data_IF_127457003472
#
_entry.id   IF_127457003472
#
_cell.length_a   1.000
_cell.length_b   1.000
_cell.length_c   1.000
_cell.angle_alpha   90.00
_cell.angle_beta   90.00
_cell.angle_gamma   90.00
#
_symmetry.space_group_name_H-M   'P 1'
#
loop_
_entity.id
_entity.type
_entity.pdbx_description
1 polymer ?
#
# COMPACT_ATOMS: atom_id res chain seq x y z
N UNK A 1 -18.31 -68.45 -20.85
CA UNK A 1 -19.13 -67.22 -21.62
C UNK A 1 -18.96 -66.13 -20.93
N UNK A 2 -18.20 -64.95 -21.08
CA UNK A 2 -17.54 -64.00 -20.61
C UNK A 2 -18.86 -62.94 -20.73
N UNK A 3 -19.32 -62.33 -19.97
CA UNK A 3 -20.21 -61.31 -20.52
C UNK A 3 -19.41 -59.65 -20.29
N UNK A 4 -19.27 -59.29 -21.88
CA UNK A 4 -18.79 -58.06 -21.86
C UNK A 4 -20.01 -56.60 -20.86
N UNK A 5 -19.64 -56.43 -19.99
CA UNK A 5 -20.57 -55.19 -19.77
C UNK A 5 -19.47 -54.14 -20.01
N UNK A 6 -19.75 -52.84 -21.56
CA UNK A 6 -19.77 -51.72 -21.57
C UNK A 6 -19.87 -51.02 -20.38
N UNK A 7 -19.03 -50.46 -20.01
CA UNK A 7 -19.40 -48.96 -19.18
C UNK A 7 -19.45 -47.82 -19.46
N UNK A 8 -21.00 -47.48 -20.16
CA UNK A 8 -21.23 -45.63 -20.95
C UNK A 8 -20.98 -44.90 -19.65
N UNK A 9 -19.76 -44.22 -20.37
CA UNK A 9 -19.15 -43.11 -19.14
C UNK A 9 -20.72 -41.88 -19.35
N UNK A 10 -20.80 -41.28 -18.15
CA UNK A 10 -21.88 -40.18 -18.14
C UNK A 10 -21.44 -38.88 -19.18
N UNK A 11 -22.38 -38.72 -19.24
CA UNK A 11 -22.19 -37.26 -20.15
C UNK A 11 -22.01 -36.21 -18.92
N UNK A 12 -20.83 -35.47 -19.39
CA UNK A 12 -20.74 -33.94 -18.84
C UNK A 12 -21.46 -33.29 -19.13
N UNK A 13 -22.90 -33.24 -18.05
CA UNK A 13 -23.91 -32.09 -18.59
C UNK A 13 -23.02 -30.58 -17.85
N UNK A 14 -22.72 -29.74 -18.91
CA UNK A 14 -22.73 -28.44 -18.68
C UNK A 14 -23.75 -27.84 -17.42
N UNK A 15 -22.63 -27.63 -16.26
CA UNK A 15 -23.60 -27.22 -15.34
C UNK A 15 -23.88 -25.45 -15.12
N UNK A 16 -25.09 -25.61 -15.65
CA UNK A 16 -26.09 -23.99 -15.81
C UNK A 16 -25.50 -23.20 -14.31
N UNK A 17 -24.68 -22.98 -14.34
CA UNK A 17 -24.51 -21.50 -13.01
C UNK A 17 -25.77 -20.76 -12.80
N UNK A 18 -26.52 -20.74 -12.06
CA UNK A 18 -27.76 -20.38 -11.91
C UNK A 18 -27.05 -18.91 -12.02
N UNK A 19 -27.81 -17.79 -12.04
CA UNK A 19 -27.98 -16.31 -12.91
C UNK A 19 -27.32 -15.77 -11.26
N UNK A 20 -27.05 -15.01 -11.38
CA UNK A 20 -26.32 -13.95 -10.31
C UNK A 20 -26.65 -12.56 -10.19
N UNK A 21 -27.37 -12.38 -9.06
CA UNK A 21 -27.97 -11.10 -8.71
C UNK A 21 -27.50 -10.13 -9.67
N UNK A 22 -26.64 -9.67 -10.20
CA UNK A 22 -25.99 -8.71 -10.41
C UNK A 22 -25.94 -8.87 -12.73
N UNK A 23 -26.02 -10.19 -12.81
CA UNK A 23 -25.71 -10.65 -14.39
C UNK A 23 -26.65 -9.90 -15.18
N UNK A 24 -27.44 -9.17 -15.46
CA UNK A 24 -28.24 -8.83 -15.94
C UNK A 24 -28.58 -6.93 -15.72
N UNK A 25 -27.72 -6.77 -15.08
CA UNK A 25 -27.50 -4.91 -14.99
C UNK A 25 -26.86 -4.39 -16.35
N UNK A 26 -26.31 -4.93 -17.14
CA UNK A 26 -25.57 -4.43 -17.82
C UNK A 26 -26.61 -4.29 -19.47
N UNK A 27 -26.31 -2.60 -19.66
CA UNK A 27 -27.21 -2.46 -20.58
C UNK A 27 -26.43 -2.59 -22.12
N UNK A 28 -27.30 -2.07 -23.45
CA UNK A 28 -27.20 -1.91 -24.08
C UNK A 28 -25.63 -1.19 -24.64
N UNK A 29 -25.68 -0.03 -23.63
CA UNK A 29 -24.68 0.90 -23.68
C UNK A 29 -23.33 0.22 -23.76
N UNK A 30 -23.25 -0.54 -22.62
CA UNK A 30 -22.23 -1.36 -22.10
C UNK A 30 -21.07 -2.08 -23.33
N UNK A 31 -22.56 -3.10 -24.14
CA UNK A 31 -22.13 -3.49 -24.92
C UNK A 31 -21.36 -2.71 -26.70
N UNK A 32 -22.20 -1.52 -26.52
CA UNK A 32 -21.88 -0.14 -28.02
C UNK A 32 -20.66 0.24 -27.75
N UNK A 33 -19.96 0.13 -25.92
CA UNK A 33 -18.64 0.53 -25.59
C UNK A 33 -17.64 -0.12 -25.95
N UNK A 34 -18.27 -1.52 -25.79
CA UNK A 34 -16.94 -2.73 -26.01
C UNK A 34 -16.58 -2.80 -27.70
N UNK A 35 -17.65 -2.37 -28.45
CA UNK A 35 -17.43 -2.87 -29.91
C UNK A 35 -16.77 -1.64 -30.56
N UNK A 36 -16.92 -0.09 -29.91
CA UNK A 36 -16.11 0.60 -30.32
C UNK A 36 -14.51 0.56 -29.53
N UNK A 37 -14.79 0.23 -28.54
CA UNK A 37 -12.94 0.31 -28.03
C UNK A 37 -12.48 -1.04 -28.82
N UNK A 38 -13.07 -2.09 -29.18
CA UNK A 38 -12.48 -2.90 -30.58
C UNK A 38 -12.28 -2.46 -31.44
N UNK A 39 -13.16 -1.62 -32.13
CA UNK A 39 -12.99 -1.37 -33.39
C UNK A 39 -11.40 -0.19 -33.45
N UNK A 40 -11.74 0.84 -32.24
CA UNK A 40 -10.44 1.74 -32.13
C UNK A 40 -9.04 1.68 -31.67
N UNK A 41 -9.20 0.03 -30.82
CA UNK A 41 -7.82 -0.66 -31.04
C UNK A 41 -7.13 -0.88 -31.86
N UNK A 42 -8.20 -1.88 -32.95
CA UNK A 42 -7.90 -2.39 -34.26
C UNK A 42 -6.86 -1.19 -35.11
N UNK A 43 -7.84 -0.16 -35.02
CA UNK A 43 -7.26 0.73 -36.35
C UNK A 43 -6.30 1.22 -35.45
N UNK A 44 -6.26 1.85 -34.62
CA UNK A 44 -4.89 2.65 -33.84
C UNK A 44 -3.70 1.33 -34.34
N UNK A 45 -3.45 0.03 -33.86
CA UNK A 45 -3.08 -0.86 -34.41
C UNK A 45 -2.40 -1.27 -35.97
N UNK A 46 -3.31 -0.85 -36.80
CA UNK A 46 -3.62 -0.82 -38.12
C UNK A 46 -2.85 0.40 -38.32
N UNK A 47 -3.18 1.49 -38.02
CA UNK A 47 -2.65 2.63 -38.49
C UNK A 47 -0.70 3.04 -38.04
N UNK A 48 -0.53 1.73 -36.50
CA UNK A 48 0.94 1.62 -36.86
C UNK A 48 1.82 0.72 -37.80
N UNK A 49 0.91 -0.05 -38.50
CA UNK A 49 1.94 -1.36 -39.36
C UNK A 49 1.96 -0.22 -40.92
N UNK A 50 0.73 0.32 -40.35
CA UNK A 50 0.28 1.12 -42.55
C UNK A 50 2.07 2.37 -42.25
N UNK A 51 2.14 3.25 -41.19
CA UNK A 51 3.17 4.10 -40.58
C UNK A 51 4.31 3.50 -41.53
N UNK A 52 4.39 2.40 -40.62
CA UNK A 52 6.16 1.45 -40.97
C UNK A 52 6.05 0.80 -42.36
N UNK A 53 4.99 0.60 -42.88
CA UNK A 53 5.41 -0.19 -44.03
C UNK A 53 4.81 1.05 -45.08
N UNK A 54 4.91 2.34 -45.04
CA UNK A 54 4.37 3.29 -45.95
C UNK A 54 3.37 3.40 -46.89
N UNK A 55 2.40 2.38 -46.39
CA UNK A 55 1.37 2.39 -47.08
C UNK A 55 0.07 2.05 -46.39
N UNK A 56 -0.85 2.02 -47.17
CA UNK A 56 -2.28 1.56 -46.52
C UNK A 56 -2.54 0.30 -47.04
N UNK A 57 -3.73 -0.32 -46.41
CA UNK A 57 -4.33 -1.59 -46.94
C UNK A 57 -4.40 -2.19 -48.18
N UNK A 58 -4.06 -2.80 -49.13
CA UNK A 58 -4.78 -2.70 -50.52
C UNK A 58 -3.56 -1.70 -51.31
N UNK A 59 -3.30 -0.99 -51.28
CA UNK A 59 -2.54 -0.29 -51.80
C UNK A 59 -1.04 -0.86 -52.56
N UNK A 60 -0.62 -0.89 -53.71
CA UNK A 60 0.37 -1.50 -54.46
C UNK A 60 1.84 -1.13 -54.14
N UNK A 61 2.35 -1.21 -53.30
CA UNK A 61 3.70 -0.31 -53.05
C UNK A 61 4.45 -0.12 -54.02
N UNK A 62 4.81 1.60 -54.26
CA UNK A 62 5.18 2.29 -55.70
C UNK A 62 6.81 1.60 -55.42
N UNK A 63 6.48 1.43 -56.82
CA UNK A 63 8.39 0.90 -57.24
C UNK A 63 9.21 2.20 -57.06
N UNK A 64 10.16 1.76 -56.23
CA UNK A 64 11.08 2.97 -55.77
C UNK A 64 11.89 3.74 -56.55
N UNK A 65 11.28 4.57 -57.56
CA UNK A 65 12.00 5.33 -58.07
C UNK A 65 12.90 6.73 -57.32
N UNK A 66 14.10 6.84 -57.60
CA UNK A 66 15.25 7.93 -57.32
C UNK A 66 14.46 9.29 -56.34
N UNK A 67 14.86 9.32 -55.37
CA UNK A 67 14.81 10.37 -54.52
C UNK A 67 13.33 9.83 -53.58
N UNK A 68 13.41 9.27 -52.12
CA UNK A 68 12.66 9.33 -50.94
C UNK A 68 13.08 8.47 -50.13
N UNK A 69 12.97 9.11 -48.91
CA UNK A 69 13.57 8.02 -47.22
C UNK A 69 13.40 6.94 -47.77
N UNK A 70 14.06 5.53 -47.24
CA UNK A 70 13.69 4.54 -47.47
C UNK A 70 12.81 3.73 -46.56
N UNK A 71 11.18 3.87 -46.82
CA UNK A 71 10.33 3.12 -46.23
C UNK A 71 10.80 1.74 -45.84
N UNK A 72 10.65 1.27 -44.76
CA UNK A 72 11.13 -0.23 -44.71
C UNK A 72 10.24 -1.09 -45.36
N UNK A 73 10.91 -1.93 -46.46
CA UNK A 73 10.05 -2.75 -47.18
C UNK A 73 9.56 -3.87 -46.61
N UNK A 74 8.74 -4.12 -46.63
CA UNK A 74 7.89 -5.00 -45.67
C UNK A 74 6.46 -5.60 -46.61
N UNK A 75 5.71 -6.78 -45.80
CA UNK A 75 4.28 -7.07 -46.36
C UNK A 75 3.63 -8.08 -45.54
N UNK A 76 2.54 -7.50 -45.19
CA UNK A 76 1.30 -7.86 -44.80
C UNK A 76 1.39 -10.11 -44.58
N UNK A 77 0.77 -10.55 -43.78
CA UNK A 77 0.53 -11.57 -44.03
C UNK A 77 -0.70 -12.10 -42.92
N UNK A 78 -1.35 -11.43 -42.74
CA UNK A 78 -2.96 -11.78 -42.04
C UNK A 78 -2.93 -11.02 -40.85
N UNK A 79 -3.99 -11.42 -39.95
CA UNK A 79 -3.94 -11.39 -38.60
C UNK A 79 -3.78 -12.68 -37.56
N UNK A 80 -3.83 -12.30 -36.58
CA UNK A 80 -4.12 -13.35 -34.99
C UNK A 80 -5.11 -12.71 -34.51
N UNK A 81 -6.00 -13.44 -33.88
CA UNK A 81 -6.96 -12.71 -32.80
C UNK A 81 -6.15 -12.86 -30.97
N UNK A 82 -6.23 -11.91 -30.66
CA UNK A 82 -6.53 -11.62 -29.00
C UNK A 82 -6.96 -11.28 -28.29
N UNK A 83 -6.79 -11.72 -26.83
CA UNK A 83 -7.67 -11.60 -25.85
C UNK A 83 -7.08 -9.89 -25.01
N UNK A 84 -7.98 -9.41 -24.65
CA UNK A 84 -7.74 -7.96 -24.33
C UNK A 84 -8.88 -7.40 -22.98
N UNK A 85 -8.20 -7.46 -21.86
CA UNK A 85 -9.29 -6.90 -20.81
C UNK A 85 -8.67 -5.48 -20.70
N UNK A 86 -9.75 -4.92 -21.09
CA UNK A 86 -10.00 -3.35 -20.70
C UNK A 86 -10.94 -3.00 -18.97
N UNK A 87 -10.90 -1.50 -18.66
CA UNK A 87 -12.15 -1.30 -18.27
C UNK A 87 -13.16 -1.40 -18.90
N UNK A 88 -13.40 -1.48 -19.78
CA UNK A 88 -14.76 -2.15 -20.95
C UNK A 88 -15.13 -3.43 -20.48
N UNK A 89 -14.25 -4.25 -19.84
CA UNK A 89 -14.00 -5.60 -19.86
C UNK A 89 -13.58 -5.89 -20.81
N UNK A 90 -13.70 -7.16 -21.24
CA UNK A 90 -12.41 -8.50 -22.08
C UNK A 90 -13.34 -8.24 -23.63
N UNK A 91 -12.75 -8.08 -24.69
CA UNK A 91 -12.37 -7.65 -26.09
C UNK A 91 -11.88 -8.80 -26.88
N UNK A 92 -12.22 -9.23 -27.93
CA UNK A 92 -11.28 -9.94 -28.65
C UNK A 92 -10.86 -8.92 -30.07
N UNK A 93 -9.43 -8.81 -30.03
CA UNK A 93 -9.23 -8.05 -31.04
C UNK A 93 -7.99 -8.64 -32.10
N UNK A 94 -8.73 -8.26 -33.49
CA UNK A 94 -7.66 -9.06 -34.44
C UNK A 94 -6.44 -8.54 -34.82
N UNK A 95 -5.33 -8.54 -34.27
CA UNK A 95 -4.03 -7.85 -34.59
C UNK A 95 -3.78 -8.25 -35.94
N UNK A 96 -3.01 -7.27 -36.81
CA UNK A 96 -2.56 -7.60 -37.67
C UNK A 96 -0.93 -8.22 -37.58
N UNK A 97 -0.44 -9.05 -39.10
CA UNK A 97 1.06 -9.73 -38.71
C UNK A 97 1.50 -9.21 -40.25
N UNK A 98 3.12 -8.93 -40.05
CA UNK A 98 3.73 -8.75 -40.76
C UNK A 98 5.48 -8.43 -40.60
N UNK A 99 6.00 -9.08 -41.78
CA UNK A 99 7.05 -9.11 -41.91
C UNK A 99 7.78 -8.08 -42.27
N UNK A 100 9.09 -7.14 -41.90
CA UNK A 100 9.72 -6.39 -42.23
C UNK A 100 11.00 -6.99 -42.42
N UNK A 101 11.61 -6.14 -44.08
CA UNK A 101 13.27 -6.65 -44.36
C UNK A 101 14.03 -5.76 -43.54
N UNK A 102 14.43 -6.10 -42.67
CA UNK A 102 15.99 -5.51 -41.96
C UNK A 102 17.07 -5.09 -43.22
N UNK A 103 17.62 -3.90 -43.08
CA UNK A 103 18.82 -3.52 -43.77
C UNK A 103 19.71 -4.77 -44.01
N UNK A 104 19.70 -5.32 -43.14
CA UNK A 104 21.02 -6.64 -43.49
C UNK A 104 20.41 -7.97 -44.06
N UNK A 105 19.36 -7.83 -44.59
CA UNK A 105 18.63 -8.99 -45.71
C UNK A 105 18.09 -9.55 -44.72
N UNK A 106 17.59 -9.70 -43.34
CA UNK A 106 17.23 -10.49 -42.69
C UNK A 106 15.53 -10.26 -42.74
N UNK A 107 14.45 -10.67 -42.14
CA UNK A 107 13.29 -10.78 -41.90
C UNK A 107 13.13 -10.51 -40.68
N UNK A 108 12.31 -10.05 -39.97
CA UNK A 108 11.56 -9.85 -38.43
C UNK A 108 9.97 -9.54 -38.35
N UNK A 109 9.66 -10.34 -37.57
CA UNK A 109 7.94 -9.85 -37.47
C UNK A 109 7.75 -8.87 -36.92
N UNK A 110 7.12 -7.82 -37.35
CA UNK A 110 6.29 -6.36 -37.18
C UNK A 110 5.89 -7.07 -35.55
N UNK A 111 6.19 -5.94 -34.76
CA UNK A 111 5.51 -6.04 -33.16
C UNK A 111 4.61 -4.30 -32.85
N UNK A 112 3.56 -4.45 -32.60
CA UNK A 112 2.80 -2.90 -32.43
C UNK A 112 3.61 -2.44 -31.29
N UNK A 113 3.55 -1.02 -30.98
CA UNK A 113 4.26 -0.20 -30.19
C UNK A 113 2.93 -0.10 -29.26
N UNK A 114 1.67 -0.08 -29.38
CA UNK A 114 0.61 0.14 -28.39
C UNK A 114 0.05 -0.96 -27.61
N UNK A 115 0.09 -2.33 -28.52
CA UNK A 115 -0.11 -3.27 -28.30
C UNK A 115 0.97 -4.28 -27.70
N UNK A 116 1.63 -4.18 -26.86
CA UNK A 116 3.10 -4.71 -25.97
C UNK A 116 2.73 -6.31 -26.60
N UNK A 117 3.81 -7.03 -27.17
CA UNK A 117 3.94 -9.06 -27.16
C UNK A 117 3.33 -9.21 -25.43
N UNK A 118 2.45 -10.50 -25.61
CA UNK A 118 1.84 -11.27 -25.06
C UNK A 118 1.00 -10.34 -23.56
N UNK A 119 0.77 -8.51 -23.97
CA UNK A 119 -0.38 -7.89 -22.91
C UNK A 119 -1.38 -8.22 -23.08
N UNK A 120 -2.44 -8.87 -22.24
CA UNK A 120 -3.40 -9.28 -21.98
C UNK A 120 -4.65 -8.49 -21.42
N UNK A 121 -3.80 -7.07 -20.71
CA UNK A 121 -5.16 -6.10 -20.13
C UNK A 121 -4.09 -4.85 -20.30
N UNK A 122 -5.00 -4.38 -19.88
CA UNK A 122 -5.02 -2.84 -20.04
C UNK A 122 -3.83 -2.31 -18.46
N UNK A 123 -3.54 -1.08 -18.52
CA UNK A 123 -3.06 -0.58 -17.15
C UNK A 123 -4.35 0.11 -16.65
N UNK A 124 -5.17 0.49 -16.68
CA UNK A 124 -6.65 0.72 -16.13
C UNK A 124 -7.17 -0.95 -15.78
N UNK A 125 -7.41 -1.67 -16.01
CA UNK A 125 -7.67 -3.21 -15.59
C UNK A 125 -6.69 -3.53 -14.69
N UNK A 126 -5.42 -3.15 -15.04
CA UNK A 126 -4.60 -4.11 -13.72
C UNK A 126 -5.00 -3.23 -12.14
N UNK A 127 -5.54 -1.69 -12.75
CA UNK A 127 -5.24 -0.53 -11.51
C UNK A 127 -6.68 -0.83 -10.70
N UNK A 128 -8.02 -1.21 -11.32
CA UNK A 128 -8.89 -1.38 -11.31
C UNK A 128 -8.94 -3.03 -10.04
N UNK A 129 -8.31 -3.97 -10.52
CA UNK A 129 -7.89 -5.26 -9.77
C UNK A 129 -6.99 -4.94 -8.59
N UNK A 130 -6.16 -3.98 -8.71
CA UNK A 130 -5.49 -3.78 -7.32
C UNK A 130 -5.96 -3.08 -6.73
N UNK A 131 -6.90 -1.74 -6.83
CA UNK A 131 -7.89 -1.19 -6.40
C UNK A 131 -9.44 -1.82 -5.40
N UNK A 132 -9.69 -3.02 -6.12
CA UNK A 132 -10.51 -3.77 -5.56
C UNK A 132 -10.01 -4.27 -4.21
N UNK A 133 -8.54 -5.35 -4.41
CA UNK A 133 -8.09 -5.88 -3.87
C UNK A 133 -7.50 -4.98 -2.36
N UNK A 134 -7.00 -3.76 -2.92
CA UNK A 134 -6.56 -2.82 -1.34
C UNK A 134 -8.18 -1.95 -0.71
N UNK A 135 -9.04 -2.36 -1.08
CA UNK A 135 -10.05 -2.20 -0.34
C UNK A 135 -11.11 -3.33 0.45
N UNK A 136 -9.57 -4.18 1.09
CA UNK A 136 -9.69 -5.17 1.97
C UNK A 136 -10.41 -6.21 1.57
N UNK A 137 -10.21 -6.51 0.42
CA UNK A 137 -10.96 -7.91 -0.87
C UNK A 137 -9.59 -8.66 -0.21
N UNK A 138 -9.73 -10.23 -0.35
CA UNK A 138 -9.05 -10.83 -0.71
C UNK A 138 -9.20 -11.41 -1.78
N UNK A 139 -8.66 -11.89 -2.44
CA UNK A 139 -8.56 -13.00 -3.82
C UNK A 139 -9.76 -13.52 -4.03
N UNK A 140 -10.36 -14.45 -3.51
CA UNK A 140 -11.51 -15.08 -4.00
C UNK A 140 -12.92 -13.86 -3.71
N UNK A 141 -12.71 -12.88 -3.22
CA UNK A 141 -13.62 -11.59 -3.20
C UNK A 141 -13.16 -11.05 -4.07
N UNK A 142 -12.55 -10.72 -4.45
CA UNK A 142 -12.09 -9.88 -5.70
C UNK A 142 -12.42 -10.15 -7.04
N UNK A 143 -11.95 -11.81 -7.40
CA UNK A 143 -12.50 -12.45 -8.24
C UNK A 143 -14.02 -12.42 -8.25
N UNK A 144 -14.91 -12.78 -7.60
CA UNK A 144 -16.19 -12.75 -7.22
C UNK A 144 -16.85 -11.20 -7.38
N UNK A 145 -15.99 -10.35 -7.17
CA UNK A 145 -16.65 -8.99 -6.96
C UNK A 145 -16.62 -8.40 -8.64
N UNK A 146 -15.43 -9.00 -9.43
CA UNK A 146 -15.35 -8.60 -11.04
C UNK A 146 -15.76 -9.52 -11.63
N UNK A 147 -16.24 -10.65 -11.44
CA UNK A 147 -16.90 -12.15 -12.23
C UNK A 147 -18.02 -11.66 -13.22
N UNK A 148 -18.72 -10.47 -13.13
CA UNK A 148 -19.63 -9.71 -14.08
C UNK A 148 -19.06 -9.04 -15.02
N UNK A 149 -18.04 -7.58 -14.92
CA UNK A 149 -17.41 -6.78 -15.43
C UNK A 149 -16.28 -7.64 -16.24
N UNK A 150 -15.56 -8.08 -15.68
CA UNK A 150 -14.62 -9.48 -16.75
C UNK A 150 -14.91 -10.21 -17.21
N UNK A 151 -16.20 -11.25 -17.24
CA UNK A 151 -16.91 -12.37 -17.79
C UNK A 151 -16.25 -13.67 -17.28
N UNK A 152 -15.44 -13.47 -15.58
CA UNK A 152 -14.82 -14.29 -14.91
C UNK A 152 -13.09 -14.61 -15.22
N UNK A 153 -12.87 -13.69 -16.60
CA UNK A 153 -11.51 -13.63 -17.02
C UNK A 153 -10.50 -13.54 -16.15
N UNK A 154 -11.07 -12.89 -14.75
CA UNK A 154 -10.24 -12.69 -13.63
C UNK A 154 -9.99 -13.17 -12.66
N UNK A 155 -8.74 -14.11 -12.41
CA UNK A 155 -8.80 -15.44 -11.62
C UNK A 155 -7.65 -15.14 -10.12
N UNK A 156 -7.53 -15.88 -9.22
CA UNK A 156 -7.06 -15.54 -8.38
C UNK A 156 -5.49 -15.17 -8.56
N UNK A 157 -5.10 -16.09 -9.58
CA UNK A 157 -3.24 -15.77 -10.03
C UNK A 157 -3.65 -14.52 -10.78
N UNK A 158 -4.17 -14.11 -11.24
CA UNK A 158 -4.33 -13.11 -12.12
C UNK A 158 -4.09 -11.49 -10.89
N UNK A 159 -4.90 -11.45 -10.05
CA UNK A 159 -5.02 -11.01 -8.85
C UNK A 159 -3.33 -10.86 -8.31
N UNK A 160 -3.21 -11.93 -7.71
CA UNK A 160 -1.44 -12.54 -7.35
C UNK A 160 -0.41 -11.88 -8.20
N UNK A 161 -0.77 -11.60 -9.69
CA UNK A 161 0.23 -10.83 -10.38
C UNK A 161 0.14 -9.54 -10.55
N UNK A 162 -1.04 -9.12 -10.59
CA UNK A 162 -0.66 -7.90 -10.26
C UNK A 162 -0.21 -7.10 -8.87
N UNK A 163 -0.71 -7.95 -8.22
CA UNK A 163 -0.37 -7.41 -6.90
C UNK A 163 1.44 -7.72 -6.40
N UNK A 164 2.21 -8.44 -7.68
CA UNK A 164 3.37 -8.87 -7.93
C UNK A 164 3.87 -7.32 -8.16
N UNK A 165 3.09 -6.77 -9.87
CA UNK A 165 3.79 -5.28 -10.31
C UNK A 165 3.57 -4.31 -8.95
N UNK A 166 2.98 -4.21 -7.69
CA UNK A 166 3.19 -3.08 -7.01
C UNK A 166 4.08 -3.26 -5.92
N UNK A 167 4.96 -4.50 -6.08
CA UNK A 167 6.70 -4.46 -5.39
C UNK A 167 7.63 -3.80 -6.12
N UNK A 168 7.17 -3.56 -7.05
CA UNK A 168 8.38 -2.75 -7.64
C UNK A 168 8.00 -1.26 -7.28
N UNK A 169 7.21 -0.79 -7.25
CA UNK A 169 7.08 0.24 -6.54
C UNK A 169 7.31 0.44 -4.55
N UNK A 170 7.00 -0.50 -4.45
CA UNK A 170 7.11 -0.63 -2.90
C UNK A 170 8.49 -0.60 -2.79
N UNK A 171 9.33 -1.51 -3.82
CA UNK A 171 10.86 -1.48 -3.51
C UNK A 171 11.48 -0.09 -4.12
N UNK A 172 11.32 0.56 -4.96
CA UNK A 172 11.81 1.86 -5.24
C UNK A 172 11.18 3.28 -4.24
N UNK A 173 9.75 3.18 -3.56
CA UNK A 173 10.00 3.70 -2.37
C UNK A 173 9.95 3.51 -1.30
N UNK A 174 10.91 2.20 -0.96
CA UNK A 174 11.67 1.63 0.82
C UNK A 174 13.09 2.04 0.04
N UNK A 175 13.40 1.97 -1.23
CA UNK A 175 14.81 2.14 -1.50
C UNK A 175 14.86 4.02 -1.85
N UNK A 176 14.01 4.52 -1.86
CA UNK A 176 13.89 6.40 -2.31
C UNK A 176 15.34 6.80 -0.98
N UNK A 177 15.85 7.95 -1.80
CA UNK A 177 16.37 8.79 -0.80
C UNK A 177 15.44 9.76 -0.22
N UNK A 178 15.55 10.18 0.96
CA UNK A 178 15.11 10.91 1.99
C UNK A 178 16.12 12.32 2.34
N UNK A 179 17.22 12.46 1.71
CA UNK A 179 17.83 13.82 1.82
C UNK A 179 17.35 15.21 1.19
N UNK A 180 16.33 15.30 0.42
CA UNK A 180 15.47 16.41 0.14
C UNK A 180 13.89 16.23 0.84
N UNK A 181 14.12 15.37 1.77
CA UNK A 181 13.01 15.37 2.54
C UNK A 181 12.81 16.65 4.05
N UNK A 182 12.32 17.76 4.06
CA UNK A 182 12.47 18.85 5.28
C UNK A 182 11.55 17.90 6.73
N UNK A 183 12.34 16.95 7.02
CA UNK A 183 11.51 16.58 7.98
C UNK A 183 11.94 17.36 9.19
N UNK A 184 10.92 18.03 10.55
CA UNK A 184 11.67 18.51 11.39
C UNK A 184 11.26 17.80 12.10
N UNK A 185 10.00 16.72 12.36
CA UNK A 185 9.46 15.73 13.56
C UNK A 185 9.79 14.41 13.01
N UNK A 186 10.03 13.33 14.13
CA UNK A 186 9.33 11.92 13.94
C UNK A 186 8.05 11.56 14.49
N UNK A 187 7.88 10.96 14.17
CA UNK A 187 6.53 9.72 14.89
C UNK A 187 6.75 8.59 14.97
N UNK A 188 6.78 7.56 15.95
CA UNK A 188 7.53 6.45 16.19
C UNK A 188 6.75 5.54 16.61
N UNK A 189 6.16 4.19 16.02
CA UNK A 189 5.36 3.55 17.30
C UNK A 189 5.74 1.96 16.00
N UNK A 190 5.34 0.69 16.53
CA UNK A 190 4.98 -0.01 16.44
C UNK A 190 3.51 -1.02 16.35
N UNK A 191 3.22 -1.58 15.33
CA UNK A 191 2.26 -2.65 15.47
C UNK A 191 1.97 -4.08 15.10
N UNK A 192 1.37 -4.48 16.04
CA UNK A 192 1.15 -6.22 16.10
C UNK A 192 0.55 -6.75 15.04
N UNK A 193 0.97 -7.60 13.73
CA UNK A 193 0.11 -8.53 12.83
C UNK A 193 -0.15 -9.90 12.78
N UNK A 194 -0.69 -10.41 12.39
CA UNK A 194 -0.56 -11.78 12.16
C UNK A 194 0.29 -12.28 10.73
N UNK A 195 1.06 -12.83 10.14
CA UNK A 195 1.74 -13.35 9.14
C UNK A 195 1.82 -14.98 9.00
N UNK A 196 2.06 -15.32 8.18
CA UNK A 196 2.23 -16.52 7.73
C UNK A 196 3.65 -16.98 8.03
N UNK A 197 4.46 -18.10 8.64
CA UNK A 197 5.67 -17.86 8.80
C UNK A 197 5.99 -19.58 8.94
N UNK A 198 6.43 -20.18 8.11
CA UNK A 198 7.13 -21.74 8.24
C UNK A 198 5.27 -22.31 8.14
N UNK A 199 4.28 -21.76 7.10
CA UNK A 199 2.70 -22.41 7.59
C UNK A 199 2.60 -22.39 8.97
N UNK A 200 2.57 -21.67 9.53
CA UNK A 200 2.37 -21.15 10.86
C UNK A 200 1.74 -19.90 11.04
N UNK A 201 0.97 -19.05 12.18
CA UNK A 201 0.55 -18.43 11.84
C UNK A 201 0.89 -17.24 12.70
N UNK A 202 2.20 -16.67 12.81
CA UNK A 202 3.07 -15.26 13.40
C UNK A 202 2.76 -14.23 13.60
N UNK A 203 2.63 -13.80 14.99
CA UNK A 203 2.59 -12.63 15.19
C UNK A 203 3.56 -11.70 14.84
N UNK A 204 4.20 -10.50 14.42
CA UNK A 204 5.38 -10.07 13.99
C UNK A 204 4.52 -8.45 14.59
N UNK A 205 5.83 -7.46 14.64
CA UNK A 205 5.70 -5.65 14.28
C UNK A 205 6.19 -5.27 13.40
N UNK A 206 5.10 -4.17 12.91
CA UNK A 206 5.27 -3.70 11.85
C UNK A 206 5.91 -2.01 12.68
N UNK A 207 7.11 -1.95 12.21
CA UNK A 207 7.71 -0.63 13.18
C UNK A 207 7.79 0.56 12.08
N UNK A 208 7.05 1.47 12.31
CA UNK A 208 6.32 2.58 11.44
C UNK A 208 6.76 3.64 11.67
N UNK A 209 7.27 4.51 10.69
CA UNK A 209 7.79 5.74 11.22
C UNK A 209 7.23 7.06 10.01
N UNK A 210 6.43 8.17 10.71
CA UNK A 210 6.17 9.22 10.06
C UNK A 210 7.15 10.35 10.47
N UNK A 211 6.73 11.44 9.35
CA UNK A 211 8.09 12.43 9.34
C UNK A 211 6.77 13.35 9.31
N UNK A 212 7.21 14.54 9.87
CA UNK A 212 6.66 16.23 10.24
C UNK A 212 7.17 16.85 9.36
N UNK A 213 6.73 17.84 8.37
CA UNK A 213 7.36 18.58 7.73
C UNK A 213 7.19 19.75 8.35
N UNK A 214 7.85 20.73 8.11
CA UNK A 214 7.80 22.39 8.84
C UNK A 214 6.25 22.93 8.67
N UNK A 215 5.84 22.58 7.06
CA UNK A 215 4.54 22.73 7.02
C UNK A 215 3.40 22.17 7.53
N UNK A 216 3.71 20.92 8.33
CA UNK A 216 2.71 20.15 9.34
C UNK A 216 2.66 19.04 8.28
N UNK A 217 2.51 18.91 6.90
CA UNK A 217 2.68 17.71 6.47
C UNK A 217 2.99 16.16 7.19
N UNK A 218 2.24 15.32 6.94
CA UNK A 218 2.86 14.44 7.43
C UNK A 218 3.34 13.45 6.15
N UNK A 219 4.15 12.85 6.42
CA UNK A 219 4.54 11.66 5.13
C UNK A 219 5.53 10.41 5.70
N UNK A 220 4.84 9.32 5.19
CA UNK A 220 5.54 8.09 5.53
C UNK A 220 6.85 7.93 5.19
N UNK A 221 7.72 7.14 5.60
CA UNK A 221 9.28 7.23 5.87
C UNK A 221 9.98 5.99 5.69
N UNK A 222 9.17 5.19 6.67
CA UNK A 222 9.19 3.59 7.11
C UNK A 222 8.51 3.03 7.31
N UNK A 223 8.04 1.71 6.85
CA UNK A 223 7.52 0.51 7.92
C UNK A 223 8.71 -1.06 7.44
N UNK A 224 8.84 -1.63 8.08
CA UNK A 224 9.80 -2.73 8.51
C UNK A 224 9.38 -3.89 9.38
N UNK A 225 8.83 -4.98 9.23
CA UNK A 225 8.58 -5.94 9.44
C UNK A 225 9.64 -6.88 10.63
N UNK A 226 9.30 -6.43 11.47
CA UNK A 226 10.81 -7.34 12.75
C UNK A 226 9.54 -7.96 13.20
N UNK A 227 10.36 -9.16 14.27
CA UNK A 227 10.27 -10.38 14.69
C UNK A 227 9.52 -9.47 15.96
N UNK A 228 9.84 -8.31 16.70
CA UNK A 228 9.11 -7.38 17.88
C UNK A 228 9.91 -6.07 17.62
N UNK A 229 9.79 -5.72 19.05
CA UNK A 229 9.71 -4.18 19.44
C UNK A 229 11.26 -3.63 20.03
N UNK A 230 12.69 -4.63 19.74
CA UNK A 230 13.58 -5.09 20.26
C UNK A 230 14.44 -3.48 20.17
N UNK A 231 15.42 -3.17 20.61
CA UNK A 231 16.59 -1.86 20.52
C UNK A 231 16.89 -2.75 19.19
N UNK A 232 17.58 -3.65 19.05
CA UNK A 232 17.94 -3.86 17.62
C UNK A 232 17.71 -4.15 16.46
N UNK A 233 15.86 -4.29 16.54
CA UNK A 233 15.25 -3.60 15.35
C UNK A 233 15.04 -2.25 15.38
N UNK A 234 14.55 -1.27 16.18
CA UNK A 234 14.57 -0.02 15.94
C UNK A 234 15.72 0.71 15.71
N UNK A 235 17.07 -0.16 16.04
CA UNK A 235 18.02 0.78 15.45
C UNK A 235 18.35 0.29 14.12
N UNK A 236 17.89 -0.48 13.41
CA UNK A 236 17.86 -0.92 12.11
C UNK A 236 17.09 -0.14 11.45
N UNK A 237 15.73 0.20 11.61
CA UNK A 237 15.22 1.11 10.74
C UNK A 237 15.49 2.28 10.80
N UNK A 238 16.49 2.71 12.15
CA UNK A 238 16.68 4.25 11.94
C UNK A 238 18.10 4.45 11.45
N UNK A 239 18.85 3.56 11.56
CA UNK A 239 20.14 3.68 10.61
C UNK A 239 19.84 2.85 8.95
N UNK A 240 18.67 2.75 8.68
CA UNK A 240 17.66 2.81 7.09
C UNK A 240 17.91 4.28 7.00
N UNK A 241 17.16 4.68 7.95
CA UNK A 241 16.91 6.32 7.53
C UNK A 241 17.86 7.22 7.35
N UNK A 242 18.65 7.08 8.31
CA UNK A 242 20.00 7.67 7.93
C UNK A 242 20.34 7.19 6.70
N UNK A 243 20.76 6.31 6.41
CA UNK A 243 21.62 5.62 5.08
C UNK A 243 20.75 6.22 3.94
N UNK A 244 19.20 6.68 3.72
CA UNK A 244 18.51 6.73 3.08
C UNK A 244 19.19 8.05 2.88
N UNK A 245 19.73 9.01 3.73
CA UNK A 245 20.17 10.70 3.60
C UNK A 245 19.07 11.39 4.65
N UNK A 246 18.18 10.54 5.46
CA UNK A 246 17.51 11.42 6.68
C UNK A 246 18.38 12.49 7.30
N UNK A 247 18.16 13.76 7.10
CA UNK A 247 18.65 14.54 8.50
C UNK A 247 18.05 14.46 9.51
N UNK A 248 19.18 14.82 10.98
CA UNK A 248 18.92 14.37 12.01
C UNK A 248 17.17 15.84 12.62
N UNK A 249 16.31 15.23 13.09
CA UNK A 249 14.90 15.69 13.27
C UNK A 249 15.39 16.49 14.58
N UNK A 250 14.21 17.47 14.56
CA UNK A 250 14.56 18.47 15.76
C UNK A 250 13.61 18.12 17.08
N UNK A 251 12.88 16.70 17.08
CA UNK A 251 11.85 16.22 18.05
C UNK A 251 11.14 15.07 17.32
N UNK A 252 11.11 14.38 18.54
CA UNK A 252 10.79 13.08 18.22
C UNK A 252 9.66 12.91 19.24
N UNK A 253 8.64 12.03 18.25
CA UNK A 253 7.21 11.70 19.39
C UNK A 253 7.33 10.00 19.73
N UNK A 254 7.30 8.99 20.69
CA UNK A 254 7.48 7.41 20.83
C UNK A 254 6.41 7.71 21.72
N UNK A 255 6.02 6.18 21.79
CA UNK A 255 5.07 5.34 22.66
C UNK A 255 5.79 5.42 24.34
N UNK A 256 6.98 5.19 24.12
CA UNK A 256 7.73 5.16 25.55
C UNK A 256 8.04 3.94 25.76
N UNK A 257 8.41 2.81 24.68
CA UNK A 257 8.65 1.45 25.10
C UNK A 257 9.99 1.97 25.33
N UNK A 258 10.86 1.11 25.76
CA UNK A 258 12.37 1.23 26.60
C UNK A 258 13.46 0.59 25.13
N UNK A 259 12.92 -0.18 23.98
CA UNK A 259 13.95 -0.20 23.41
C UNK A 259 13.65 0.68 22.09
N UNK A 260 12.97 1.59 21.77
CA UNK A 260 13.22 2.60 21.08
C UNK A 260 13.75 3.66 21.76
N UNK A 261 13.31 3.83 22.81
CA UNK A 261 14.26 4.66 23.89
C UNK A 261 15.55 4.80 23.42
N UNK A 262 16.00 3.62 23.87
CA UNK A 262 17.22 2.81 24.13
C UNK A 262 18.14 3.22 22.22
N UNK A 263 17.17 2.87 21.34
CA UNK A 263 17.44 3.15 20.22
C UNK A 263 17.53 4.51 19.31
N UNK A 264 17.02 5.25 20.26
CA UNK A 264 17.03 6.67 19.74
C UNK A 264 18.18 7.54 20.31
N UNK A 265 18.85 7.05 21.81
CA UNK A 265 19.29 7.68 22.26
C UNK A 265 20.99 7.78 21.96
N UNK A 266 21.17 6.37 21.12
CA UNK A 266 22.50 5.81 20.53
C UNK A 266 22.45 6.26 18.85
N UNK A 267 21.29 6.67 18.09
CA UNK A 267 21.80 7.20 17.20
C UNK A 267 21.32 8.58 16.80
N UNK A 268 20.51 9.15 17.63
CA UNK A 268 20.21 10.47 17.59
C UNK A 268 20.61 11.35 19.22
N UNK A 269 21.43 10.90 19.90
CA UNK A 269 21.77 12.14 20.79
C UNK A 269 21.52 12.76 21.38
N UNK A 270 20.99 13.68 22.26
CA UNK A 270 20.43 14.97 22.67
C UNK A 270 19.22 15.33 21.86
N UNK A 271 18.67 14.67 20.97
CA UNK A 271 17.10 14.99 20.41
C UNK A 271 16.31 15.01 21.30
N UNK A 272 15.07 16.26 21.38
CA UNK A 272 14.27 15.86 22.34
C UNK A 272 13.05 14.73 22.49
N UNK A 273 12.82 13.96 22.93
CA UNK A 273 11.75 12.88 22.85
C UNK A 273 10.63 13.58 23.38
N UNK A 274 9.65 13.28 23.02
CA UNK A 274 7.93 13.30 23.72
C UNK A 274 7.82 11.52 23.76
N UNK A 275 7.24 11.41 25.06
CA UNK A 275 6.58 10.41 25.55
C UNK A 275 5.37 11.08 25.31
N UNK A 276 4.14 9.84 24.38
CA UNK A 276 2.90 10.11 24.27
C UNK A 276 1.78 10.08 25.83
N UNK A 277 1.48 11.00 25.63
CA UNK A 277 0.85 11.26 26.71
C UNK A 277 -0.66 10.08 26.77
N UNK A 278 -1.00 9.86 26.03
CA UNK A 278 -2.29 9.11 25.92
C UNK A 278 -1.48 7.43 26.50
N UNK A 279 -0.54 7.01 25.56
CA UNK A 279 0.14 5.47 26.25
C UNK A 279 0.33 5.83 28.00
N UNK A 280 0.92 7.21 28.46
CA UNK A 280 0.70 7.36 29.70
C UNK A 280 0.05 7.26 30.72
N UNK A 281 -0.97 7.76 29.80
CA UNK A 281 -2.46 7.95 30.89
C UNK A 281 -2.85 6.31 31.20
N UNK A 282 -2.92 5.54 30.02
CA UNK A 282 -3.43 3.89 29.48
C UNK A 282 -2.51 3.10 30.94
N UNK A 283 -1.18 3.58 31.03
CA UNK A 283 -0.14 3.30 31.59
C UNK A 283 -0.51 3.30 33.45
N UNK A 284 -0.96 4.69 33.33
CA UNK A 284 -1.02 5.19 34.78
C UNK A 284 -2.65 4.39 35.33
N UNK A 285 -3.37 3.95 34.79
CA UNK A 285 -5.03 3.61 35.24
C UNK A 285 -4.21 2.18 35.13
N UNK A 286 -3.44 1.24 34.10
CA UNK A 286 -3.51 0.02 34.62
C UNK A 286 -2.56 -0.57 35.70
N UNK A 287 -1.56 0.69 36.45
CA UNK A 287 -1.17 0.14 37.91
C UNK A 287 -2.53 0.99 39.01
N UNK A 288 -3.69 0.76 38.64
CA UNK A 288 -4.81 1.45 39.29
C UNK A 288 -5.80 0.44 39.81
N UNK A 289 -7.01 0.42 40.68
CA UNK A 289 -7.98 -0.37 40.83
C UNK A 289 -9.16 0.82 39.85
N UNK A 290 -10.29 0.02 39.28
CA UNK A 290 -10.80 0.71 38.20
C UNK A 290 -11.77 1.70 39.25
N UNK A 291 -12.14 1.81 40.51
CA UNK A 291 -12.76 2.44 41.13
C UNK A 291 -11.84 4.10 41.18
N UNK A 292 -10.51 4.29 41.20
CA UNK A 292 -9.74 5.50 40.79
C UNK A 292 -9.36 6.02 39.61
N UNK A 293 -10.04 5.94 38.76
CA UNK A 293 -9.43 6.02 37.07
C UNK A 293 -10.67 6.75 36.64
N UNK A 294 -11.28 7.24 37.34
CA UNK A 294 -12.17 8.67 36.77
C UNK A 294 -10.88 9.83 37.75
N UNK A 295 -11.00 9.70 38.76
CA UNK A 295 -9.89 10.94 39.40
C UNK A 295 -8.52 10.33 39.37
N UNK A 296 -8.46 9.62 38.54
CA UNK A 296 -6.90 9.78 38.22
C UNK A 296 -7.12 10.43 36.57
N UNK A 297 -8.03 9.74 35.95
CA UNK A 297 -8.32 11.23 34.79
C UNK A 297 -8.06 12.45 34.45
N UNK A 298 -9.02 12.52 35.33
CA UNK A 298 -9.74 14.07 36.06
C UNK A 298 -7.77 14.48 36.10
N UNK A 299 -7.15 14.27 36.88
CA UNK A 299 -6.16 14.87 37.70
C UNK A 299 -5.16 14.88 36.84
N UNK A 300 -4.79 14.03 35.71
CA UNK A 300 -4.06 13.48 34.70
C UNK A 300 -4.44 14.95 33.52
N UNK A 301 -5.61 14.85 33.31
CA UNK A 301 -5.90 15.68 32.37
C UNK A 301 -5.65 17.31 32.90
N UNK A 302 -5.50 17.10 33.67
CA UNK A 302 -5.87 18.75 34.41
C UNK A 302 -4.60 19.07 34.03
N UNK A 303 -3.66 18.24 34.33
CA UNK A 303 -2.45 18.67 34.49
C UNK A 303 -1.72 18.72 32.78
N UNK A 304 -1.98 17.60 32.06
CA UNK A 304 -1.64 17.43 30.58
C UNK A 304 -2.34 18.81 29.94
N UNK A 305 -3.51 19.19 30.24
CA UNK A 305 -3.92 19.94 29.25
C UNK A 305 -3.86 21.67 29.94
N UNK A 306 -3.33 21.78 30.84
CA UNK A 306 -2.80 23.24 31.12
C UNK A 306 -2.42 24.25 30.46
N UNK A 307 -2.58 25.47 30.48
CA UNK A 307 -2.50 26.21 29.47
C UNK A 307 -1.12 26.64 29.64
N UNK A 308 -0.21 26.48 30.34
CA UNK A 308 1.03 27.29 30.67
C UNK A 308 2.54 26.26 31.30
N UNK A 309 3.47 26.31 30.73
CA UNK A 309 4.52 25.54 31.61
C UNK A 309 4.42 25.05 32.75
N UNK A 310 4.13 26.64 33.51
CA UNK A 310 4.27 26.88 34.89
C UNK A 310 3.08 26.24 35.44
N UNK A 311 1.90 26.25 35.27
CA UNK A 311 0.78 25.34 35.31
C UNK A 311 0.97 23.67 35.41
N UNK A 312 1.58 23.29 34.41
CA UNK A 312 1.85 22.47 33.87
C UNK A 312 2.95 21.50 34.90
N UNK A 313 3.89 22.09 35.55
CA UNK A 313 4.75 21.86 36.58
C UNK A 313 4.38 22.13 38.21
N UNK A 314 3.22 22.97 37.93
CA UNK A 314 2.59 22.93 39.27
C UNK A 314 1.64 21.83 39.83
N UNK A 315 0.79 21.83 38.66
CA UNK A 315 0.02 20.65 38.54
C UNK A 315 0.56 19.10 38.54
N UNK A 316 1.79 18.79 37.88
CA UNK A 316 3.00 17.70 38.25
C UNK A 316 3.22 17.64 39.51
N UNK A 317 3.86 18.63 39.96
CA UNK A 317 3.80 18.47 41.84
C UNK A 317 2.83 17.99 42.70
N UNK A 318 1.41 18.30 41.90
CA UNK A 318 0.54 18.64 43.14
C UNK A 318 0.12 16.59 43.23
N UNK A 319 0.10 16.55 41.76
CA UNK A 319 -0.02 14.77 40.87
C UNK A 319 0.57 14.12 41.70
N UNK A 320 1.59 13.95 41.94
CA UNK A 320 2.62 13.51 42.34
C UNK A 320 2.89 13.27 44.25
N UNK A 321 2.22 14.42 44.62
CA UNK A 321 2.23 14.32 46.06
C UNK A 321 0.75 13.81 46.68
N UNK A 322 -0.35 14.31 45.65
CA UNK A 322 -1.55 13.57 45.95
C UNK A 322 -1.44 11.89 45.81
N UNK A 323 -1.04 11.20 44.72
CA UNK A 323 -0.94 9.99 44.26
C UNK A 323 -0.16 9.25 45.01
N UNK A 324 0.95 10.01 45.76
CA UNK A 324 1.76 9.61 46.19
C UNK A 324 1.71 8.83 47.86
N UNK A 325 0.43 9.71 48.15
CA UNK A 325 -0.24 8.80 49.75
C UNK A 325 -1.06 8.30 49.47
N UNK A 326 -1.82 8.47 48.52
CA UNK A 326 -2.98 7.30 47.75
C UNK A 326 -3.11 6.27 47.62
N UNK A 327 -1.78 6.12 46.27
CA UNK A 327 -1.58 4.76 45.44
C UNK A 327 -0.26 5.59 44.76
N UNK A 328 0.72 4.89 45.04
CA UNK A 328 2.30 5.07 45.58
C UNK A 328 2.86 4.82 43.51
N UNK A 329 2.14 3.67 43.17
CA UNK A 329 2.49 3.04 41.85
C UNK A 329 2.05 3.57 40.70
N UNK A 330 1.07 5.09 41.02
CA UNK A 330 0.79 5.74 40.16
C UNK A 330 1.66 7.36 40.15
N UNK A 331 1.59 8.03 41.38
CA UNK A 331 3.03 8.38 41.53
C UNK A 331 4.32 8.14 40.97
N UNK A 332 4.85 6.85 41.26
CA UNK A 332 5.95 6.47 40.94
C UNK A 332 6.00 5.86 39.41
N UNK A 333 5.01 5.84 38.56
CA UNK A 333 4.92 5.72 37.60
C UNK A 333 5.14 6.87 36.27
N UNK A 334 4.35 8.07 36.55
CA UNK A 334 4.41 9.27 36.33
C UNK A 334 5.60 9.87 36.39
N UNK A 335 6.63 9.76 37.57
CA UNK A 335 8.09 9.86 37.57
C UNK A 335 9.07 9.31 36.10
N UNK A 336 8.71 8.28 36.75
CA UNK A 336 9.55 7.42 36.02
C UNK A 336 9.58 7.95 33.96
N UNK A 337 8.42 8.46 33.40
CA UNK A 337 8.07 9.23 32.76
C UNK A 337 8.96 10.39 32.32
N UNK A 338 9.44 10.77 33.60
CA UNK A 338 10.16 12.48 33.69
C UNK A 338 9.64 13.26 32.81
N UNK A 339 10.57 14.51 32.31
CA UNK A 339 10.56 15.20 31.53
C UNK A 339 9.93 14.94 29.94
N UNK A 340 10.39 13.92 29.79
CA UNK A 340 10.17 13.24 28.88
C UNK A 340 9.05 13.67 28.43
N UNK A 341 7.98 13.57 29.48
CA UNK A 341 6.05 13.78 28.89
C UNK A 341 5.74 15.24 28.71
N UNK A 342 6.60 15.73 29.12
CA UNK A 342 6.41 17.51 28.81
C UNK A 342 7.40 18.26 27.81
N UNK A 343 7.94 16.71 26.87
CA UNK A 343 8.72 17.65 26.03
C UNK A 343 8.41 18.45 25.19
N UNK A 344 7.07 18.35 25.06
CA UNK A 344 5.68 19.52 23.59
C UNK A 344 6.04 20.63 24.45
N UNK A 345 6.21 21.15 25.92
CA UNK A 345 6.65 22.49 26.19
C UNK A 345 7.34 23.29 25.41
N UNK A 346 8.47 22.33 25.24
CA UNK A 346 9.89 22.96 24.30
C UNK A 346 9.20 23.83 22.63
N UNK A 347 7.83 23.53 22.68
CA UNK A 347 7.59 23.85 21.45
C UNK A 347 6.73 24.95 21.54
N UNK A 348 6.13 26.15 20.42
CA UNK A 348 4.65 26.70 20.81
C UNK A 348 3.69 26.41 21.18
N UNK A 349 2.65 27.04 21.76
CA UNK A 349 1.66 26.16 22.41
C UNK A 349 0.77 25.76 21.22
N UNK A 350 0.71 26.37 20.08
CA UNK A 350 -0.09 26.20 19.03
C UNK A 350 0.14 25.00 18.30
N UNK A 351 1.32 23.58 18.74
CA UNK A 351 2.07 22.75 18.19
C UNK A 351 1.58 21.85 19.23
N UNK A 352 1.70 22.07 20.53
CA UNK A 352 1.25 21.13 21.70
C UNK A 352 0.46 20.11 21.47
N UNK A 353 -0.72 20.39 20.60
CA UNK A 353 -2.13 19.28 20.55
C UNK A 353 -1.24 17.99 19.81
N UNK A 354 -0.38 18.78 18.64
CA UNK A 354 0.14 17.69 17.71
C UNK A 354 1.15 17.02 18.43
N UNK A 355 1.65 17.31 19.20
CA UNK A 355 3.54 17.04 19.65
C UNK A 355 3.44 16.03 20.63
N UNK A 356 2.35 16.18 21.29
CA UNK A 356 2.42 15.60 22.72
C UNK A 356 1.75 13.99 22.39
N UNK A 357 1.33 13.35 21.41
CA UNK A 357 0.61 12.32 21.34
C UNK A 357 1.05 11.81 20.24
N UNK A 358 1.34 9.91 20.46
CA UNK A 358 1.28 9.49 18.64
C UNK A 358 -0.12 8.95 18.00
N UNK A 359 -1.05 9.41 18.54
CA UNK A 359 -2.45 9.36 18.02
C UNK A 359 -2.37 9.71 16.45
N UNK A 360 -1.55 10.45 15.57
CA UNK A 360 -1.40 9.97 14.08
C UNK A 360 -1.21 8.99 13.74
N UNK A 361 -0.13 8.67 14.17
CA UNK A 361 0.70 6.86 13.98
C UNK A 361 -0.70 5.80 14.22
N UNK A 362 -1.36 5.43 15.63
CA UNK A 362 -2.29 5.19 16.34
C UNK A 362 -3.73 4.89 15.27
N UNK A 363 -4.18 5.92 14.60
CA UNK A 363 -4.74 6.01 13.84
C UNK A 363 -4.31 5.06 12.05
N UNK A 364 -3.25 5.19 11.81
CA UNK A 364 -2.92 4.61 10.55
C UNK A 364 -3.15 3.32 11.36
N UNK A 365 -2.02 2.82 12.08
CA UNK A 365 -2.65 1.47 12.54
C UNK A 365 -4.31 0.50 12.70
N UNK A 366 -4.77 1.31 12.89
CA UNK A 366 -6.30 1.24 13.54
C UNK A 366 -6.77 0.74 11.90
N UNK A 367 -6.65 1.91 11.09
CA UNK A 367 -7.25 2.28 9.80
C UNK A 367 -6.60 0.44 9.02
N UNK A 368 -5.12 0.20 9.53
CA UNK A 368 -4.90 -0.53 8.77
C UNK A 368 -5.36 -2.11 9.08
N UNK A 369 -5.23 -2.19 10.59
CA UNK A 369 -6.16 -3.37 10.99
C UNK A 369 -7.32 -3.31 10.74
N UNK A 370 -8.78 -2.34 10.62
CA UNK A 370 -9.50 -2.35 10.05
C UNK A 370 -9.57 -3.08 8.76
N UNK A 371 -9.10 -2.55 7.54
CA UNK A 371 -8.91 -3.45 6.66
C UNK A 371 -8.24 -4.80 6.40
N UNK A 372 -7.20 -5.05 7.12
CA UNK A 372 -6.69 -6.62 6.94
C UNK A 372 -7.37 -7.54 7.67
N UNK A 373 -8.68 -6.57 8.45
CA UNK A 373 -10.26 -7.94 9.39
C UNK A 373 -10.03 -9.25 8.41
N UNK A 374 -10.59 -8.71 7.31
CA UNK A 374 -10.45 -9.61 6.40
C UNK A 374 -9.87 -11.09 6.11
N UNK A 375 -8.71 -10.66 6.34
CA UNK A 375 -7.80 -11.90 6.33
C UNK A 375 -6.58 -11.77 7.64
N UNK A 376 -7.57 -12.30 8.35
CA UNK A 376 -6.80 -12.74 9.70
C UNK A 376 -5.54 -13.06 10.20
N UNK A 377 -4.58 -13.57 8.94
CA UNK A 377 -3.18 -13.65 8.31
C UNK A 377 -2.72 -13.71 7.23
N UNK A 378 -1.77 -12.69 7.17
CA UNK A 378 -1.35 -12.21 6.12
C UNK A 378 -0.21 -13.51 5.28
N UNK A 379 -0.07 -13.39 4.06
CA UNK A 379 0.60 -14.44 3.43
C UNK A 379 2.19 -14.29 3.90
N UNK A 380 2.60 -13.05 4.25
CA UNK A 380 3.99 -12.76 4.72
C UNK A 380 4.55 -11.38 5.29
N UNK A 381 5.13 -11.28 6.15
CA UNK A 381 5.67 -10.51 6.68
C UNK A 381 6.00 -8.67 5.65
N UNK A 382 6.68 -9.36 4.74
CA UNK A 382 6.53 -8.42 3.16
C UNK A 382 5.69 -8.15 2.51
N UNK A 383 4.65 -8.61 2.16
CA UNK A 383 3.44 -8.64 2.16
C UNK A 383 2.23 -7.75 2.53
N UNK A 384 2.66 -7.55 4.28
CA UNK A 384 2.05 -6.86 5.19
C UNK A 384 2.67 -5.26 5.56
N UNK A 385 3.68 -5.02 5.31
CA UNK A 385 4.63 -3.81 5.26
C UNK A 385 4.14 -3.13 3.45
N UNK A 386 4.37 -4.00 2.76
CA UNK A 386 3.83 -3.23 1.47
C UNK A 386 2.22 -3.01 1.38
N UNK A 387 1.52 -4.28 2.23
CA UNK A 387 -0.05 -3.67 1.77
C UNK A 387 -0.26 -2.50 2.42
N UNK A 388 0.14 -2.76 3.83
CA UNK A 388 0.12 -1.09 4.45
C UNK A 388 0.54 0.48 3.41
N UNK A 389 1.65 0.18 2.95
CA UNK A 389 2.50 1.37 2.15
C UNK A 389 1.48 1.37 1.17
N UNK A 390 0.82 -0.02 0.62
CA UNK A 390 -0.19 0.04 -0.70
C UNK A 390 -1.45 1.67 -0.19
N UNK A 391 -2.09 1.20 0.95
CA UNK A 391 -3.27 1.59 1.10
C UNK A 391 -2.71 2.93 0.97
N UNK A 392 -1.57 3.12 2.08
CA UNK A 392 -1.67 5.00 2.05
C UNK A 392 -1.14 5.47 0.40
N UNK A 393 -0.46 4.85 -0.15
CA UNK A 393 0.01 5.53 -2.07
C UNK A 393 -1.33 5.54 -2.46
N UNK A 394 -1.98 4.58 -2.34
CA UNK A 394 -3.42 4.75 -3.20
C UNK A 394 -4.53 5.68 -2.63
N UNK A 395 -3.93 5.99 -2.00
CA UNK A 395 -4.75 7.37 -1.07
C UNK A 395 -6.34 6.15 -0.23
N UNK A 396 -6.09 5.27 -0.08
CA UNK A 396 -7.59 4.16 0.66
C UNK A 396 -7.55 4.41 2.46
N UNK A 397 -6.03 5.02 2.66
CA UNK A 397 -5.92 5.67 3.80
C UNK A 397 -5.11 7.05 3.66
N UNK A 398 -5.55 8.04 4.43
CA UNK A 398 -5.15 9.12 4.41
C UNK A 398 -4.70 9.84 5.19
N UNK A 399 -3.30 9.86 5.51
CA UNK A 399 -2.96 11.16 6.85
C UNK A 399 -3.40 12.51 6.34
N UNK A 400 -4.02 12.84 8.01
CA UNK A 400 -4.44 13.77 8.01
C UNK A 400 -3.37 14.96 8.29
N UNK A 401 -3.25 16.48 7.98
CA UNK A 401 -2.09 17.08 8.53
C UNK A 401 -2.57 17.45 9.99
#
# INVERSE_FOLDING_TARGET
>A
MTSNIMKTAPSQGEAQTAPQLFDDWFDPIESAVRDRAREFIEELIRGELDAVLARPRYERGKKVGHEGTPGIMGHRHGSRPRSLIGSFGPIEIAVPRARLNTADGKTTEWKSQSLRAYQRRTLAADALIAGCYLAGTNTRRVRRALSTLFAGAVGKDTVSRVWRKVKSDWDAWNARSLAKEPIVRLILDGTVVRVRLDRKATSISLLVVIGVRADGQKVLLAIKSMGGESTAAWRTVLDDLIRRGLRRPEFLIVDGAPGLETAIAAVWDGVPVQRCTVHKHRNLLAHAPERLHEEITADYNDMIYAATCEEIETRRKAFIRKWRLKHRAIADSLQEAGDRLFSFTRLPPSQWKSARTTNAIERLHEEFKRRIKTQTVLPSADTAAMLFWALLASGQINMRK
#
